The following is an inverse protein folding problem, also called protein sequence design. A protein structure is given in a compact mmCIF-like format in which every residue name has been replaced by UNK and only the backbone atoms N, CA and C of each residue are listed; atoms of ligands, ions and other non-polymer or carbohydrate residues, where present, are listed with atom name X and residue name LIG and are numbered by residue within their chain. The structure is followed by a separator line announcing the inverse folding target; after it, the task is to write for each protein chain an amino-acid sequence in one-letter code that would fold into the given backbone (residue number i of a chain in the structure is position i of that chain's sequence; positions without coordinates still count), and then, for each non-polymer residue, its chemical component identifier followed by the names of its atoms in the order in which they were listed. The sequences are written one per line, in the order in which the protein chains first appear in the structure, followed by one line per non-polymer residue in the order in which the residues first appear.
data_IF_357396881963
#
_entry.id   IF_357396881963
#
_cell.length_a   1.000
_cell.length_b   1.000
_cell.length_c   1.000
_cell.angle_alpha   90.00
_cell.angle_beta   90.00
_cell.angle_gamma   90.00
#
_symmetry.space_group_name_H-M   'P 1'
#
loop_
_entity.id
_entity.type
_entity.pdbx_description
1 polymer ?
#
# COMPACT_ATOMS: atom_id res chain seq x y z
N UNK A 1 -8.10 -29.29 3.10
CA UNK A 1 -6.59 -28.96 3.48
C UNK A 1 -6.44 -28.27 4.78
N UNK A 2 -6.29 -28.79 5.69
CA UNK A 2 -5.82 -28.68 7.15
C UNK A 2 -5.44 -27.07 7.11
N UNK A 3 -5.71 -25.55 8.04
CA UNK A 3 -5.31 -24.88 8.34
C UNK A 3 -4.52 -24.36 9.00
N UNK A 4 -3.18 -24.81 8.41
CA UNK A 4 -1.95 -24.64 9.33
C UNK A 4 -1.52 -23.37 10.54
N UNK A 5 -2.56 -22.36 9.94
CA UNK A 5 -2.48 -21.09 11.02
C UNK A 5 -1.95 -21.36 11.94
N UNK A 6 -2.70 -22.35 13.08
CA UNK A 6 -2.72 -22.51 14.51
C UNK A 6 -1.40 -23.14 15.13
N UNK A 7 -0.96 -23.93 14.25
CA UNK A 7 0.34 -24.30 14.37
C UNK A 7 1.58 -23.47 14.38
N UNK A 8 1.94 -22.90 12.70
CA UNK A 8 2.48 -21.95 13.07
C UNK A 8 2.68 -20.79 13.73
N UNK A 9 1.33 -20.50 14.03
CA UNK A 9 1.53 -19.15 14.67
C UNK A 9 2.11 -20.01 16.79
N UNK A 10 1.91 -20.86 17.13
CA UNK A 10 2.68 -21.95 18.15
C UNK A 10 4.16 -21.59 17.92
N UNK A 11 4.72 -22.03 16.88
CA UNK A 11 5.78 -22.45 16.44
C UNK A 11 6.49 -20.86 16.22
N UNK A 12 6.00 -19.98 15.72
CA UNK A 12 6.70 -18.32 15.32
C UNK A 12 6.93 -17.68 16.97
N UNK A 13 5.52 -18.31 17.78
CA UNK A 13 5.63 -17.83 19.12
C UNK A 13 6.62 -18.67 20.39
N UNK A 14 6.87 -19.27 20.06
CA UNK A 14 7.79 -20.36 20.84
C UNK A 14 9.70 -19.85 20.55
N UNK A 15 9.39 -19.56 18.76
CA UNK A 15 10.87 -18.66 18.89
C UNK A 15 11.50 -17.95 19.48
N UNK A 16 12.24 -18.07 20.31
CA UNK A 16 12.87 -17.24 20.96
C UNK A 16 13.78 -15.66 20.59
N UNK A 17 14.63 -16.97 19.24
CA UNK A 17 15.38 -15.57 18.58
C UNK A 17 14.38 -14.59 17.63
N UNK A 18 13.37 -15.21 17.07
CA UNK A 18 12.66 -14.83 15.88
C UNK A 18 11.43 -13.72 17.13
N UNK A 19 11.32 -13.46 18.20
CA UNK A 19 10.78 -12.86 18.99
C UNK A 19 12.00 -12.13 19.69
N UNK A 20 12.80 -12.20 19.89
CA UNK A 20 13.89 -11.22 20.15
C UNK A 20 14.32 -10.14 18.68
N UNK A 21 14.27 -11.13 17.41
CA UNK A 21 14.78 -10.37 16.05
C UNK A 21 13.88 -9.13 16.08
N UNK A 22 12.78 -9.30 15.93
CA UNK A 22 11.54 -8.30 16.19
C UNK A 22 11.57 -7.30 17.14
N UNK A 23 11.41 -7.87 18.53
CA UNK A 23 11.23 -6.60 19.66
C UNK A 23 12.96 -5.85 19.23
N UNK A 24 14.00 -6.09 18.68
CA UNK A 24 15.28 -5.24 18.73
C UNK A 24 15.06 -4.62 17.27
N UNK A 25 14.33 -5.18 16.67
CA UNK A 25 14.30 -4.22 15.16
C UNK A 25 13.02 -3.47 15.16
N UNK A 26 11.87 -3.55 15.80
CA UNK A 26 10.50 -2.56 15.83
C UNK A 26 11.72 -1.36 17.41
N UNK A 27 12.34 -1.74 18.39
CA UNK A 27 12.89 -0.69 19.01
C UNK A 27 13.92 0.25 18.82
N UNK A 28 14.57 -0.49 17.73
CA UNK A 28 15.54 0.33 16.82
C UNK A 28 14.57 1.13 15.91
N UNK A 29 13.91 0.65 15.55
CA UNK A 29 13.31 1.81 13.89
C UNK A 29 12.21 2.91 15.45
N UNK A 30 11.72 2.43 16.42
CA UNK A 30 11.06 3.89 17.71
C UNK A 30 12.05 4.81 18.16
N UNK A 31 13.02 4.33 18.05
CA UNK A 31 14.29 5.07 18.71
C UNK A 31 14.67 5.92 17.81
N UNK A 32 14.93 5.28 16.79
CA UNK A 32 15.68 6.37 15.26
C UNK A 32 14.54 7.27 15.13
N UNK A 33 13.15 6.66 14.63
CA UNK A 33 11.91 7.93 15.20
C UNK A 33 12.27 8.95 15.57
N UNK A 34 12.22 8.74 17.19
CA UNK A 34 12.80 9.19 18.18
C UNK A 34 13.43 10.25 18.41
N UNK A 35 14.66 9.81 17.72
CA UNK A 35 15.95 10.74 17.96
C UNK A 35 15.41 11.55 16.50
N UNK A 36 15.37 11.20 15.84
CA UNK A 36 15.04 11.93 14.72
C UNK A 36 14.14 12.98 14.31
N UNK A 37 13.12 13.05 15.05
CA UNK A 37 11.73 14.13 15.86
C UNK A 37 11.92 14.88 16.60
N UNK A 38 12.94 14.25 17.42
CA UNK A 38 13.33 14.64 19.20
C UNK A 38 13.38 16.07 19.18
N UNK A 39 13.18 17.01 20.21
CA UNK A 39 13.27 18.53 19.94
C UNK A 39 14.64 19.53 19.63
N UNK A 40 15.86 18.67 19.57
CA UNK A 40 16.74 18.88 19.70
C UNK A 40 17.22 18.85 17.74
N UNK A 41 16.50 18.30 16.73
CA UNK A 41 16.47 18.04 15.35
C UNK A 41 15.40 18.43 14.73
N UNK A 42 14.13 18.63 15.31
CA UNK A 42 12.75 19.16 14.71
C UNK A 42 11.71 19.52 16.16
N UNK A 43 12.16 20.55 16.82
CA UNK A 43 11.54 21.00 17.52
C UNK A 43 9.63 21.36 17.20
N UNK A 44 9.33 21.43 15.98
CA UNK A 44 8.11 21.92 15.62
C UNK A 44 7.91 21.23 15.53
N UNK A 45 7.98 19.35 15.31
CA UNK A 45 7.19 18.42 15.13
C UNK A 45 5.79 17.91 15.47
N UNK A 46 5.37 18.49 16.83
CA UNK A 46 4.08 18.40 17.34
C UNK A 46 3.09 19.07 16.55
N UNK A 47 4.08 20.20 15.77
CA UNK A 47 2.67 21.45 15.17
C UNK A 47 2.56 20.88 13.71
N UNK A 48 3.89 20.28 13.30
CA UNK A 48 3.55 19.58 11.61
C UNK A 48 2.86 18.55 11.91
N UNK A 49 2.65 17.61 12.47
CA UNK A 49 2.02 16.56 12.56
C UNK A 49 0.44 17.11 13.11
N UNK A 50 0.03 18.05 13.69
CA UNK A 50 -1.16 18.36 13.43
C UNK A 50 -1.79 18.91 12.41
N UNK A 51 -1.04 20.05 11.72
CA UNK A 51 -0.98 20.76 10.42
C UNK A 51 -1.28 19.74 8.95
N UNK A 52 -0.31 18.40 9.23
CA UNK A 52 -0.47 17.62 8.72
C UNK A 52 -1.62 16.26 8.66
N UNK A 53 -1.98 16.44 9.96
CA UNK A 53 -4.09 16.06 10.20
C UNK A 53 -4.81 16.90 9.67
N UNK A 54 -4.59 18.50 9.61
CA UNK A 54 -5.61 18.96 9.61
C UNK A 54 -6.06 18.91 7.57
N UNK A 55 -4.45 19.14 7.31
CA UNK A 55 -4.71 18.45 5.51
C UNK A 55 -5.34 17.33 5.22
N UNK A 56 -5.01 16.31 5.68
CA UNK A 56 -5.43 15.07 5.45
C UNK A 56 -6.78 14.95 5.63
N UNK A 57 -7.25 15.51 6.88
CA UNK A 57 -8.60 15.66 7.31
C UNK A 57 -9.66 16.51 6.16
N UNK A 58 -9.35 17.56 5.90
CA UNK A 58 -9.70 18.32 5.03
C UNK A 58 -9.81 17.69 3.32
N UNK A 59 -8.54 17.06 2.79
CA UNK A 59 -8.85 16.56 1.51
C UNK A 59 -9.59 15.32 1.60
N UNK A 60 -10.48 14.45 2.96
CA UNK A 60 -11.41 13.12 3.23
C UNK A 60 -12.06 14.13 2.85
N UNK A 61 -12.87 14.81 3.79
CA UNK A 61 -13.99 15.77 3.66
C UNK A 61 -14.63 16.56 2.29
N UNK A 62 -13.28 16.76 1.36
CA UNK A 62 -13.17 17.58 0.18
C UNK A 62 -12.78 16.12 -0.98
N UNK A 63 -13.06 14.85 -0.30
CA UNK A 63 -12.19 14.33 -1.48
C UNK A 63 -12.83 13.94 -3.04
N UNK A 64 -14.08 14.49 -3.75
CA UNK A 64 -14.73 14.23 -4.87
C UNK A 64 -14.00 15.25 -5.46
N UNK A 65 -13.51 16.67 -5.00
CA UNK A 65 -13.27 17.93 -5.90
C UNK A 65 -11.76 17.22 -5.91
N UNK A 66 -10.84 17.14 -5.05
CA UNK A 66 -9.33 16.34 -5.22
C UNK A 66 -9.70 15.14 -6.36
N UNK A 67 -10.32 14.13 -6.18
CA UNK A 67 -10.63 13.33 -7.35
C UNK A 67 -10.76 13.77 -8.50
N UNK A 68 -11.27 14.50 -9.00
CA UNK A 68 -11.54 15.17 -10.18
C UNK A 68 -10.46 16.01 -10.41
N UNK A 69 -9.59 16.60 -9.51
CA UNK A 69 -8.46 17.55 -9.84
C UNK A 69 -7.48 16.82 -10.10
N UNK A 70 -7.18 15.39 -9.34
CA UNK A 70 -6.49 14.22 -9.41
C UNK A 70 -6.48 13.59 -10.97
N UNK A 71 -7.71 13.31 -11.60
CA UNK A 71 -8.19 12.97 -13.06
C UNK A 71 -7.36 13.69 -13.92
N UNK A 72 -8.06 14.60 -13.60
CA UNK A 72 -7.66 16.08 -14.63
C UNK A 72 -6.14 16.33 -15.28
N UNK A 73 -5.48 15.82 -14.09
CA UNK A 73 -4.00 15.81 -13.96
C UNK A 73 -3.30 14.59 -14.34
N UNK A 74 -3.89 13.95 -13.98
CA UNK A 74 -3.37 12.49 -14.28
C UNK A 74 -3.12 12.45 -16.49
N UNK A 75 -4.81 12.75 -16.54
CA UNK A 75 -5.04 13.02 -18.17
C UNK A 75 -4.00 13.74 -18.53
N UNK A 76 -4.11 15.12 -17.98
CA UNK A 76 -3.03 15.84 -18.80
C UNK A 76 -1.41 15.85 -19.29
N UNK A 77 -1.07 14.12 -17.80
CA UNK A 77 0.53 14.09 -18.50
C UNK A 77 -0.01 12.68 -19.30
N UNK A 78 -0.93 11.92 -19.81
CA UNK A 78 -1.31 11.00 -20.84
C UNK A 78 -1.61 10.31 -20.06
N UNK A 79 -1.82 9.59 -18.67
CA UNK A 79 -2.45 8.98 -17.85
C UNK A 79 -3.81 8.83 -18.46
N UNK A 80 -4.55 8.03 -17.75
CA UNK A 80 -5.34 7.84 -17.31
C UNK A 80 -6.30 6.84 -16.11
N UNK A 81 -7.20 7.69 -15.41
CA UNK A 81 -8.11 7.08 -14.44
C UNK A 81 -9.08 6.61 -14.51
N UNK A 82 -9.17 5.13 -13.72
CA UNK A 82 -10.34 4.18 -13.78
C UNK A 82 -10.97 4.01 -12.36
N UNK A 83 -12.29 4.39 -12.12
CA UNK A 83 -13.28 4.27 -11.21
C UNK A 83 -13.36 2.78 -11.42
N UNK A 84 -13.53 2.07 -9.94
CA UNK A 84 -13.77 0.72 -10.09
C UNK A 84 -14.77 0.37 -8.91
N UNK A 85 -16.34 -0.23 -9.05
CA UNK A 85 -16.78 0.03 -7.51
C UNK A 85 -16.69 -1.65 -6.82
N UNK A 86 -15.86 -2.61 -7.45
CA UNK A 86 -15.15 -3.72 -6.78
C UNK A 86 -13.92 -4.26 -7.20
N UNK A 87 -13.07 -5.47 -6.78
CA UNK A 87 -12.59 -6.18 -7.33
C UNK A 87 -11.91 -6.44 -8.18
N UNK A 88 -13.17 -7.15 -8.50
CA UNK A 88 -14.04 -7.79 -9.76
C UNK A 88 -13.64 -6.85 -11.46
N UNK A 89 -14.39 -5.96 -11.16
CA UNK A 89 -13.91 -4.36 -11.82
C UNK A 89 -12.53 -4.47 -12.45
N UNK A 90 -11.68 -4.40 -11.38
CA UNK A 90 -10.06 -3.95 -11.35
C UNK A 90 -9.24 -4.57 -11.57
N UNK A 91 -9.39 -6.07 -11.57
CA UNK A 91 -9.24 -7.19 -12.28
C UNK A 91 -9.43 -7.24 -13.84
N UNK A 92 -10.64 -7.22 -13.75
CA UNK A 92 -11.36 -7.57 -15.10
C UNK A 92 -10.62 -6.18 -16.35
N UNK A 93 -10.61 -4.87 -15.46
CA UNK A 93 -10.21 -3.78 -16.62
C UNK A 93 -8.83 -3.99 -16.57
N UNK A 94 -7.52 -4.58 -16.08
CA UNK A 94 -6.46 -4.63 -15.81
C UNK A 94 -5.93 -6.10 -16.97
N UNK A 95 -7.00 -6.97 -16.70
CA UNK A 95 -6.91 -8.29 -17.86
C UNK A 95 -7.28 -7.72 -19.49
N UNK A 96 -8.54 -7.10 -19.30
CA UNK A 96 -8.49 -6.75 -20.96
C UNK A 96 -7.45 -5.25 -21.65
N UNK A 97 -7.14 -4.52 -20.92
CA UNK A 97 -6.10 -3.92 -21.00
C UNK A 97 -4.94 -4.71 -21.22
N UNK A 98 -4.21 -5.53 -20.31
CA UNK A 98 -2.85 -6.67 -20.69
C UNK A 98 -3.14 -6.89 -21.93
N UNK A 99 -4.56 -7.15 -22.30
CA UNK A 99 -5.09 -8.23 -23.61
C UNK A 99 -4.47 -7.27 -24.87
N UNK A 100 -4.96 -6.34 -24.32
CA UNK A 100 -4.99 -5.23 -25.97
C UNK A 100 -3.64 -4.30 -26.35
N UNK A 101 -2.82 -4.20 -25.54
CA UNK A 101 -1.60 -4.00 -25.14
C UNK A 101 -0.67 -5.25 -25.66
N UNK A 102 -0.84 -6.41 -25.71
CA UNK A 102 -0.62 -7.47 -25.61
C UNK A 102 1.11 -7.97 -24.23
N UNK A 103 0.69 -7.43 -23.53
CA UNK A 103 1.51 -7.13 -22.18
C UNK A 103 1.54 -8.23 -21.52
N UNK A 104 2.77 -8.65 -21.07
CA UNK A 104 2.62 -9.88 -19.98
C UNK A 104 3.30 -9.56 -18.92
N UNK A 105 3.90 -8.01 -18.08
CA UNK A 105 4.16 -7.86 -16.87
C UNK A 105 3.60 -6.70 -16.73
N UNK A 106 2.69 -6.66 -15.40
CA UNK A 106 2.36 -5.42 -15.14
C UNK A 106 3.19 -4.54 -13.81
N UNK A 107 3.28 -3.46 -14.23
CA UNK A 107 4.36 -2.85 -13.05
C UNK A 107 3.60 -2.30 -11.83
N UNK A 108 3.16 -2.31 -10.99
CA UNK A 108 2.49 -1.23 -10.04
C UNK A 108 3.22 -0.95 -8.62
N UNK A 109 2.68 -0.13 -7.96
CA UNK A 109 3.42 0.69 -6.74
C UNK A 109 2.41 -0.67 -5.53
N UNK A 110 3.75 -0.72 -4.69
CA UNK A 110 3.25 -1.41 -3.57
C UNK A 110 1.82 -0.65 -2.87
N UNK A 111 0.67 -1.71 -2.48
CA UNK A 111 -0.84 -1.42 -2.32
C UNK A 111 -1.19 -2.01 -1.28
N UNK A 112 -1.82 -2.29 -0.03
CA UNK A 112 -2.42 -2.89 0.68
C UNK A 112 -3.75 -2.97 -0.42
N UNK A 113 -4.19 -2.35 -0.48
CA UNK A 113 -5.50 -2.52 -1.19
C UNK A 113 -5.56 -3.36 -2.27
N UNK A 114 -4.36 -3.53 -2.90
CA UNK A 114 -4.38 -4.70 -4.16
C UNK A 114 -4.33 -5.80 -3.04
N UNK A 115 -3.61 -5.99 -2.02
CA UNK A 115 -3.58 -7.01 -1.34
C UNK A 115 -4.97 -7.62 -1.15
N UNK A 116 -5.80 -7.00 -0.13
CA UNK A 116 -7.20 -7.26 0.16
C UNK A 116 -7.99 -7.78 -0.94
N UNK A 117 -7.76 -7.10 -2.33
CA UNK A 117 -8.37 -8.14 -3.14
C UNK A 117 -7.57 -9.41 -4.30
N UNK A 118 -6.86 -9.85 -3.55
CA UNK A 118 -5.85 -10.61 -4.40
C UNK A 118 -5.45 -10.75 -5.87
N UNK A 119 -5.28 -9.35 -6.08
CA UNK A 119 -4.91 -8.55 -7.28
C UNK A 119 -3.80 -9.34 -8.05
N UNK A 120 -2.90 -9.52 -7.32
CA UNK A 120 -1.73 -10.25 -7.59
C UNK A 120 -2.21 -11.66 -7.57
N UNK A 121 -2.64 -12.23 -7.36
CA UNK A 121 -3.21 -13.81 -7.65
C UNK A 121 -3.63 -14.25 -8.65
N UNK A 122 -4.97 -12.86 -9.03
CA UNK A 122 -6.36 -13.48 -10.12
C UNK A 122 -5.08 -12.75 -11.67
N UNK A 123 -4.04 -12.10 -11.74
CA UNK A 123 -3.35 -11.61 -12.99
C UNK A 123 -2.38 -12.65 -12.71
N UNK A 124 -1.92 -13.40 -11.88
CA UNK A 124 -1.06 -14.88 -12.17
C UNK A 124 -1.71 -15.96 -12.91
N UNK A 125 -2.99 -16.20 -11.97
CA UNK A 125 -4.02 -17.04 -12.86
C UNK A 125 -4.10 -16.77 -13.91
N UNK A 126 -4.24 -15.59 -14.87
CA UNK A 126 -4.46 -15.42 -16.12
C UNK A 126 -2.95 -15.29 -16.81
N UNK A 127 -2.09 -15.43 -16.58
CA UNK A 127 -0.74 -15.69 -16.66
C UNK A 127 0.50 -14.37 -17.21
N UNK A 128 -0.12 -13.27 -16.33
CA UNK A 128 0.44 -12.15 -16.39
C UNK A 128 1.17 -12.15 -15.02
N UNK A 129 2.24 -11.52 -15.40
CA UNK A 129 3.05 -11.11 -14.10
C UNK A 129 3.04 -9.67 -13.19
N UNK A 130 2.69 -9.89 -11.92
CA UNK A 130 2.90 -8.37 -11.70
C UNK A 130 3.82 -8.12 -10.67
N UNK A 131 4.75 -6.98 -10.80
CA UNK A 131 6.03 -6.48 -10.19
C UNK A 131 5.67 -5.40 -9.47
N UNK A 132 5.61 -5.34 -7.85
CA UNK A 132 5.70 -4.33 -7.14
C UNK A 132 6.78 -3.10 -7.39
N UNK A 133 6.91 -1.92 -7.15
CA UNK A 133 7.18 -1.33 -7.27
C UNK A 133 7.19 -0.04 -5.60
N UNK A 134 8.65 0.26 -4.73
CA UNK A 134 8.44 0.96 -4.14
C UNK A 134 7.99 2.55 -4.05
#
# INVERSE_FOLDING_TARGET
MSNPAPEKIKDTMADSRLQLAIYAATGRLMQKRADSVGADHLPEYQELRTQANAIKKHTIENLDGYLEQFERVVASHGGKVVFCDDAAEVAGFVLQLAKDRKARLIVKSKSMTTEEIDLNEHLHEHGLEAVETD
#
